data_IF_394294353456
#
_entry.id   IF_394294353456
#
_cell.length_a   1.000
_cell.length_b   1.000
_cell.length_c   1.000
_cell.angle_alpha   90.00
_cell.angle_beta   90.00
_cell.angle_gamma   90.00
#
_symmetry.space_group_name_H-M   'P 1'
#
loop_
_entity.id
_entity.type
_entity.pdbx_description
1 polymer ?
#
# COMPACT_ATOMS: atom_id res chain seq x y z
N UNK A 1 -16.01 -8.96 -22.39
CA UNK A 1 -16.43 -9.58 -20.54
C UNK A 1 -16.77 -11.14 -21.04
N UNK A 2 -17.35 -12.03 -21.64
CA UNK A 2 -17.55 -13.23 -22.17
C UNK A 2 -16.14 -13.88 -21.67
N UNK A 3 -15.23 -13.71 -22.14
CA UNK A 3 -14.08 -14.31 -22.48
C UNK A 3 -13.29 -14.44 -20.61
N UNK A 4 -13.77 -13.40 -20.45
CA UNK A 4 -13.89 -12.90 -18.59
C UNK A 4 -14.46 -13.66 -17.75
N UNK A 5 -15.82 -13.65 -18.23
CA UNK A 5 -16.73 -14.86 -17.65
C UNK A 5 -17.50 -15.67 -18.34
N UNK A 6 -17.21 -16.99 -18.87
CA UNK A 6 -17.88 -17.88 -19.67
C UNK A 6 -19.21 -18.54 -19.16
N UNK A 7 -20.06 -18.79 -19.89
CA UNK A 7 -21.49 -18.83 -19.36
C UNK A 7 -22.50 -18.06 -18.67
N UNK A 8 -21.61 -16.63 -18.56
CA UNK A 8 -22.43 -15.86 -17.61
C UNK A 8 -22.61 -14.22 -18.37
N UNK A 9 -23.93 -13.85 -18.03
CA UNK A 9 -24.08 -12.56 -18.83
C UNK A 9 -23.64 -11.07 -17.92
N UNK A 10 -22.99 -10.68 -18.24
CA UNK A 10 -22.04 -8.82 -17.52
C UNK A 10 -22.50 -8.19 -17.90
N UNK A 11 -23.05 -7.49 -16.57
CA UNK A 11 -23.52 -6.22 -16.87
C UNK A 11 -23.17 -5.30 -16.17
N UNK A 12 -22.89 -3.71 -16.57
CA UNK A 12 -22.32 -2.93 -15.77
C UNK A 12 -22.85 -2.50 -14.42
N UNK A 13 -22.56 -1.49 -13.48
CA UNK A 13 -23.65 -1.29 -12.63
C UNK A 13 -24.03 0.07 -12.43
N UNK A 14 -23.22 0.67 -13.41
CA UNK A 14 -23.51 1.72 -13.79
C UNK A 14 -22.66 3.19 -13.54
N UNK A 15 -22.78 4.31 -12.80
CA UNK A 15 -21.87 5.51 -12.68
C UNK A 15 -20.73 4.73 -11.19
N UNK A 16 -19.62 4.92 -11.18
CA UNK A 16 -18.37 4.58 -9.79
C UNK A 16 -18.05 5.48 -9.88
N UNK A 17 -18.34 6.36 -8.57
CA UNK A 17 -17.54 7.02 -7.36
C UNK A 17 -15.85 6.67 -7.25
N UNK A 18 -15.09 7.18 -7.60
CA UNK A 18 -13.87 6.93 -7.44
C UNK A 18 -13.10 8.00 -6.70
N UNK A 19 -12.15 6.87 -5.32
CA UNK A 19 -11.79 8.35 -4.92
C UNK A 19 -10.15 7.74 -4.33
N UNK A 20 -9.04 8.42 -5.14
CA UNK A 20 -7.37 7.67 -5.23
C UNK A 20 -6.42 8.92 -4.01
N UNK A 21 -5.82 8.08 -3.59
CA UNK A 21 -5.37 8.92 -2.75
C UNK A 21 -3.75 9.05 -3.59
N UNK A 22 -2.79 9.67 -2.72
CA UNK A 22 -1.37 10.74 -3.17
C UNK A 22 -0.36 9.91 -3.91
N UNK A 23 0.28 8.65 -2.95
CA UNK A 23 1.08 8.34 -2.91
C UNK A 23 1.33 7.56 -4.47
N UNK A 24 0.33 6.88 -5.36
CA UNK A 24 1.05 6.75 -6.45
C UNK A 24 -0.68 7.07 -7.82
N UNK A 25 -0.04 8.47 -8.22
CA UNK A 25 -1.30 9.10 -8.17
C UNK A 25 -1.81 8.60 -9.77
N UNK A 26 -1.25 8.95 -11.00
CA UNK A 26 -1.32 7.82 -12.11
C UNK A 26 -1.57 5.93 -11.87
N UNK A 27 -0.75 5.24 -11.12
CA UNK A 27 -0.97 4.09 -10.80
C UNK A 27 -2.59 3.68 -10.40
N UNK A 28 -3.10 4.90 -9.28
CA UNK A 28 -4.25 4.64 -8.59
C UNK A 28 -5.32 4.80 -9.44
N UNK A 29 -5.29 6.06 -9.98
CA UNK A 29 -6.22 6.39 -11.06
C UNK A 29 -6.39 4.97 -12.19
N UNK A 30 -5.56 4.66 -12.99
CA UNK A 30 -5.50 3.37 -13.45
C UNK A 30 -6.42 2.35 -12.91
N UNK A 31 -5.50 1.60 -11.48
CA UNK A 31 -6.39 0.91 -11.25
C UNK A 31 -8.22 0.88 -11.03
N UNK A 32 -8.47 2.15 -11.11
CA UNK A 32 -9.61 2.27 -10.80
C UNK A 32 -10.57 2.39 -11.98
N UNK A 33 -9.82 3.29 -12.88
CA UNK A 33 -10.29 3.56 -13.65
C UNK A 33 -10.60 2.45 -14.90
N UNK A 34 -9.26 1.84 -15.27
CA UNK A 34 -9.31 0.38 -16.32
C UNK A 34 -10.41 -0.29 -15.63
N UNK A 35 -10.60 -0.87 -14.64
CA UNK A 35 -11.41 -2.19 -14.69
C UNK A 35 -12.94 -1.98 -15.35
N UNK A 36 -13.16 -0.35 -14.89
CA UNK A 36 -14.54 0.55 -14.47
C UNK A 36 -15.05 0.28 -16.01
N UNK A 37 -14.05 1.13 -17.16
CA UNK A 37 -14.59 1.34 -18.31
C UNK A 37 -14.51 -0.19 -18.92
N UNK A 38 -13.86 -1.15 -18.99
CA UNK A 38 -13.64 -2.82 -19.39
C UNK A 38 -14.72 -3.08 -18.60
N UNK A 39 -15.56 -3.18 -17.89
CA UNK A 39 -17.26 -3.49 -17.60
C UNK A 39 -18.01 -2.84 -18.10
N UNK A 40 -18.01 -1.54 -19.05
CA UNK A 40 -18.89 -0.72 -19.32
C UNK A 40 -19.26 0.03 -18.33
N UNK A 41 -18.59 0.57 -17.21
CA UNK A 41 -19.22 1.71 -16.10
C UNK A 41 -19.25 3.20 -16.88
N UNK A 42 -19.66 4.10 -15.88
CA UNK A 42 -19.32 5.31 -16.49
C UNK A 42 -17.98 5.86 -14.74
N UNK A 43 -17.20 6.64 -15.37
CA UNK A 43 -16.51 6.84 -13.59
C UNK A 43 -16.70 8.44 -13.10
N UNK A 44 -16.39 8.73 -12.12
CA UNK A 44 -16.81 10.19 -11.49
C UNK A 44 -15.11 9.83 -10.78
N UNK A 45 -14.16 10.19 -11.11
CA UNK A 45 -12.46 10.17 -10.34
C UNK A 45 -12.60 11.63 -9.30
N UNK A 46 -12.41 11.50 -8.19
CA UNK A 46 -11.35 12.36 -7.30
C UNK A 46 -10.01 11.81 -7.19
N UNK A 47 -9.32 12.78 -7.68
CA UNK A 47 -7.84 13.13 -7.24
C UNK A 47 -7.28 13.38 -5.33
N UNK A 48 -6.53 13.23 -4.98
CA UNK A 48 -5.80 13.71 -3.93
C UNK A 48 -5.27 15.04 -4.51
N UNK A 49 -5.62 16.25 -3.17
CA UNK A 49 -5.11 17.33 -3.06
C UNK A 49 -4.24 17.83 -3.89
N UNK A 50 -3.17 17.06 -3.29
CA UNK A 50 -1.66 17.49 -3.38
C UNK A 50 -0.78 16.92 -4.80
N UNK A 51 -1.91 16.16 -5.65
CA UNK A 51 -1.08 15.41 -6.74
C UNK A 51 -2.26 15.58 -8.07
N UNK A 52 -3.34 16.65 -7.44
CA UNK A 52 -4.40 16.43 -8.42
C UNK A 52 -3.93 16.38 -10.37
N UNK A 53 -2.85 17.87 -10.26
CA UNK A 53 -2.81 17.51 -11.97
C UNK A 53 -2.06 16.57 -12.96
N UNK A 54 -2.01 15.28 -11.92
CA UNK A 54 -1.04 14.26 -12.88
C UNK A 54 -2.72 13.68 -13.38
N UNK A 55 -3.85 13.54 -12.40
CA UNK A 55 -4.84 13.18 -12.86
C UNK A 55 -5.68 14.42 -13.90
N UNK A 56 -5.35 15.32 -14.08
CA UNK A 56 -6.00 16.44 -14.73
C UNK A 56 -5.01 16.45 -16.21
N UNK A 57 -3.75 15.71 -16.03
CA UNK A 57 -3.23 15.52 -17.40
C UNK A 57 -3.66 14.16 -17.96
N UNK A 58 -4.20 13.32 -16.91
CA UNK A 58 -4.96 12.54 -17.70
C UNK A 58 -6.10 12.30 -18.66
N UNK A 59 -6.90 13.33 -17.93
CA UNK A 59 -8.58 13.51 -18.62
C UNK A 59 -7.94 13.72 -19.84
N UNK A 60 -6.83 15.02 -20.45
CA UNK A 60 -6.64 15.70 -21.72
C UNK A 60 -5.88 14.04 -22.65
N UNK A 61 -5.41 13.19 -21.93
CA UNK A 61 -4.86 11.91 -22.61
C UNK A 61 -6.24 10.97 -23.11
N UNK A 62 -7.44 10.84 -22.20
CA UNK A 62 -8.73 10.45 -22.37
C UNK A 62 -9.56 11.17 -23.46
N UNK A 63 -9.34 12.91 -23.99
CA UNK A 63 -10.39 13.27 -24.68
C UNK A 63 -9.10 12.93 -26.07
N UNK A 64 -7.94 12.77 -26.26
CA UNK A 64 -7.21 13.19 -27.01
C UNK A 64 -7.70 11.27 -27.80
N UNK A 65 -7.89 10.43 -26.48
CA UNK A 65 -8.25 8.87 -27.19
C UNK A 65 -9.66 8.68 -27.39
N UNK A 66 -10.84 9.83 -27.69
CA UNK A 66 -12.12 9.78 -28.06
C UNK A 66 -12.47 9.21 -27.39
N UNK A 67 -12.47 9.29 -26.41
CA UNK A 67 -13.24 8.75 -25.19
C UNK A 67 -14.50 9.38 -25.01
N UNK A 68 -15.76 8.76 -24.85
CA UNK A 68 -17.14 9.97 -25.44
C UNK A 68 -17.61 10.83 -24.44
N UNK A 69 -18.34 12.07 -24.56
CA UNK A 69 -18.16 12.50 -23.38
C UNK A 69 -18.86 12.28 -22.06
N UNK A 70 -18.64 12.39 -21.02
CA UNK A 70 -19.23 12.12 -19.47
C UNK A 70 -18.69 10.80 -19.15
N UNK A 71 -17.93 9.89 -20.03
CA UNK A 71 -17.78 8.68 -20.02
C UNK A 71 -16.66 8.49 -18.36
N UNK A 72 -15.99 9.61 -18.25
CA UNK A 72 -14.86 9.68 -17.28
C UNK A 72 -14.55 11.57 -16.76
N UNK A 73 -14.92 11.41 -15.60
CA UNK A 73 -15.37 13.34 -14.97
C UNK A 73 -14.23 12.91 -13.74
N UNK A 74 -13.49 13.89 -14.07
CA UNK A 74 -12.54 14.00 -12.96
C UNK A 74 -12.40 15.54 -12.34
N UNK A 75 -13.10 14.58 -10.99
CA UNK A 75 -12.98 16.47 -9.96
C UNK A 75 -12.38 16.26 -9.06
N UNK A 76 -11.83 17.99 -8.97
CA UNK A 76 -10.27 17.99 -7.85
C UNK A 76 -11.38 18.37 -6.40
N UNK A 77 -10.91 18.74 -5.34
CA UNK A 77 -11.35 19.23 -4.28
C UNK A 77 -10.59 18.18 -3.37
N UNK A 78 -11.28 18.82 -1.90
CA UNK A 78 -11.09 18.49 -0.99
C UNK A 78 -11.80 17.20 -0.05
N UNK A 79 -11.69 16.88 1.03
CA UNK A 79 -12.64 16.25 1.68
C UNK A 79 -13.97 16.12 1.70
N UNK A 80 -14.44 17.43 1.20
CA UNK A 80 -16.00 17.37 1.33
C UNK A 80 -16.34 17.13 0.02
N UNK A 81 -15.65 16.99 -1.16
CA UNK A 81 -15.85 16.58 -2.76
C UNK A 81 -15.73 15.58 -2.54
N UNK A 82 -14.85 14.72 -1.82
CA UNK A 82 -15.55 13.40 -1.67
C UNK A 82 -16.27 12.58 -1.15
N UNK A 83 -16.72 13.45 -0.18
CA UNK A 83 -18.15 13.38 0.86
C UNK A 83 -19.01 13.53 0.12
N UNK A 84 -19.23 14.32 -0.70
CA UNK A 84 -20.31 14.75 -1.59
C UNK A 84 -20.45 13.07 -2.93
N UNK A 85 -19.95 13.04 -3.42
CA UNK A 85 -19.48 11.79 -4.11
C UNK A 85 -19.80 10.42 -3.43
N UNK A 86 -19.18 10.65 -2.57
CA UNK A 86 -19.96 9.12 -1.44
C UNK A 86 -21.57 9.34 -1.16
N UNK A 87 -21.88 10.71 -0.80
CA UNK A 87 -23.52 10.54 -0.65
C UNK A 87 -24.26 10.69 -1.75
N UNK A 88 -23.70 10.50 -3.02
CA UNK A 88 -24.51 11.21 -3.96
C UNK A 88 -25.48 10.22 -4.59
N UNK A 89 -26.59 10.36 -4.83
CA UNK A 89 -28.02 9.67 -5.21
C UNK A 89 -27.98 8.26 -6.34
N UNK A 90 -27.37 8.97 -7.35
CA UNK A 90 -27.20 8.34 -8.58
C UNK A 90 -25.79 7.59 -8.74
N UNK A 91 -24.85 7.50 -7.53
CA UNK A 91 -23.92 7.23 -7.62
C UNK A 91 -24.07 5.74 -7.33
N UNK A 92 -23.75 4.31 -8.35
CA UNK A 92 -24.25 2.66 -8.28
C UNK A 92 -23.16 2.06 -7.15
N UNK A 93 -21.74 2.56 -7.48
CA UNK A 93 -20.31 2.45 -6.43
C UNK A 93 -19.67 2.97 -5.91
N UNK A 94 -19.25 2.74 -4.92
CA UNK A 94 -17.78 3.61 -4.33
C UNK A 94 -16.40 2.48 -4.35
N UNK A 95 -15.68 3.52 -4.86
CA UNK A 95 -13.89 2.42 -4.92
C UNK A 95 -13.16 3.29 -4.09
N UNK A 96 -12.71 2.96 -3.30
CA UNK A 96 -12.07 3.94 -2.66
C UNK A 96 -10.84 3.32 -1.94
N UNK A 97 -9.25 4.25 -1.89
CA UNK A 97 -8.31 3.91 -1.98
C UNK A 97 -7.41 5.25 -0.71
N UNK A 98 -7.11 4.50 0.49
CA UNK A 98 -6.48 5.68 1.58
C UNK A 98 -6.54 5.24 2.69
N UNK A 99 -6.70 6.29 3.66
CA UNK A 99 -6.55 5.73 5.36
C UNK A 99 -7.56 5.02 5.66
N UNK A 100 -7.22 3.74 6.78
CA UNK A 100 -8.46 2.95 7.28
C UNK A 100 -9.67 4.23 7.64
N UNK A 101 -8.90 5.42 8.56
CA UNK A 101 -10.36 6.14 9.45
C UNK A 101 -11.29 6.46 8.21
N UNK A 102 -10.79 7.19 6.89
CA UNK A 102 -12.14 7.55 5.87
C UNK A 102 -12.31 6.48 5.16
N UNK A 103 -12.44 5.13 5.11
CA UNK A 103 -12.41 4.05 4.43
C UNK A 103 -13.75 3.63 5.71
N UNK A 104 -13.37 3.65 6.66
CA UNK A 104 -14.38 3.70 7.90
C UNK A 104 -15.87 4.30 8.03
N UNK A 105 -15.52 5.33 7.80
CA UNK A 105 -16.80 6.51 7.59
C UNK A 105 -16.90 6.50 6.37
N UNK A 106 -16.65 6.08 5.30
CA UNK A 106 -17.39 5.53 3.69
C UNK A 106 -18.24 4.43 3.91
N UNK A 107 -17.81 3.37 4.73
CA UNK A 107 -18.48 2.06 4.90
C UNK A 107 -19.70 2.55 6.02
N UNK A 108 -19.55 3.05 6.92
CA UNK A 108 -20.63 4.39 7.35
C UNK A 108 -21.68 4.57 6.72
N UNK A 109 -21.17 5.76 5.80
CA UNK A 109 -22.34 6.60 5.43
C UNK A 109 -22.61 5.93 3.88
N UNK A 110 -22.29 4.68 3.50
CA UNK A 110 -23.04 3.67 2.55
C UNK A 110 -23.62 2.38 2.85
N UNK A 111 -23.75 2.37 4.70
CA UNK A 111 -24.68 1.29 5.36
C UNK A 111 -25.96 2.10 4.46
N UNK A 112 -27.07 1.04 4.38
CA UNK A 112 -28.28 0.94 4.01
C UNK A 112 -28.77 1.56 2.59
N UNK A 113 -27.78 1.75 1.94
CA UNK A 113 -27.35 2.23 0.53
C UNK A 113 -27.56 0.69 -0.46
N UNK A 114 -27.84 1.04 -1.55
CA UNK A 114 -27.89 -0.44 -2.87
C UNK A 114 -26.23 0.09 -3.65
N UNK A 115 -25.38 1.01 -3.33
CA UNK A 115 -24.09 1.14 -3.32
C UNK A 115 -22.98 -0.33 -3.46
N UNK A 116 -22.44 -0.53 -4.59
CA UNK A 116 -21.52 -1.72 -3.93
C UNK A 116 -19.86 -0.63 -3.80
N UNK A 117 -19.39 -1.27 -2.55
CA UNK A 117 -18.56 -0.85 -1.74
C UNK A 117 -17.13 -1.75 -2.17
N UNK A 118 -15.99 -1.21 -2.78
CA UNK A 118 -14.55 -1.67 -1.99
C UNK A 118 -13.68 -0.26 -1.92
N UNK A 119 -12.70 -1.24 -1.13
CA UNK A 119 -12.21 -0.68 -0.19
C UNK A 119 -10.41 -0.74 -0.42
N UNK A 120 -9.64 -0.24 -0.52
CA UNK A 120 -8.19 -0.72 -0.05
C UNK A 120 -7.35 0.65 0.71
N UNK A 121 -7.09 0.04 1.82
CA UNK A 121 -6.98 0.63 3.14
C UNK A 121 -5.25 0.65 3.70
N UNK A 122 -5.05 0.74 4.72
CA UNK A 122 -3.88 0.99 5.39
C UNK A 122 -3.30 -0.47 5.77
N UNK A 123 -1.90 -0.82 5.96
CA UNK A 123 -1.11 -2.05 5.92
C UNK A 123 -0.50 -1.91 7.23
N UNK A 124 0.21 -2.93 7.69
CA UNK A 124 1.26 -2.97 8.95
C UNK A 124 2.28 -4.41 8.33
N UNK A 125 2.36 -3.94 7.13
CA UNK A 125 2.81 -5.95 6.46
C UNK A 125 4.44 -6.34 7.10
N UNK A 126 4.26 -7.63 7.76
CA UNK A 126 4.77 -8.90 7.86
C UNK A 126 6.21 -8.87 7.05
N UNK A 127 7.48 -8.59 6.93
CA UNK A 127 8.47 -9.13 5.89
C UNK A 127 9.35 -10.47 7.42
N UNK A 128 9.53 -11.31 6.49
CA UNK A 128 10.39 -12.29 7.49
C UNK A 128 11.19 -13.17 6.95
N UNK A 129 12.02 -12.89 7.65
CA UNK A 129 13.42 -13.37 6.97
C UNK A 129 14.18 -14.84 8.25
N UNK A 130 14.20 -15.92 7.09
CA UNK A 130 14.64 -17.42 8.01
C UNK A 130 16.27 -17.69 8.08
N UNK A 131 16.93 -18.32 8.99
CA UNK A 131 17.80 -18.39 8.86
C UNK A 131 18.65 -18.53 7.46
N UNK A 132 17.46 -19.76 6.89
CA UNK A 132 18.34 -20.48 6.01
C UNK A 132 17.97 -19.76 4.27
N UNK A 133 17.31 -18.59 4.18
CA UNK A 133 17.25 -17.49 3.64
C UNK A 133 18.62 -16.79 3.02
N UNK A 134 18.35 -16.49 1.37
CA UNK A 134 19.43 -16.01 1.05
C UNK A 134 19.81 -14.23 1.31
N UNK A 135 20.35 -14.27 2.22
CA UNK A 135 20.35 -12.46 3.41
C UNK A 135 20.78 -11.70 1.99
N UNK A 136 21.79 -11.71 1.35
CA UNK A 136 22.02 -10.66 0.30
C UNK A 136 20.69 -10.35 -0.20
N UNK A 137 19.93 -10.96 -1.10
CA UNK A 137 18.83 -10.77 -1.80
C UNK A 137 17.69 -10.43 -0.49
N UNK A 138 17.69 -11.22 0.15
CA UNK A 138 16.90 -10.65 1.73
C UNK A 138 16.71 -9.10 1.71
N UNK A 139 18.12 -8.84 1.93
CA UNK A 139 18.50 -7.42 2.36
C UNK A 139 17.94 -6.21 1.06
N UNK A 140 18.47 -6.69 -0.17
CA UNK A 140 17.58 -5.53 -0.97
C UNK A 140 16.29 -5.70 -0.87
N UNK A 141 15.83 -6.85 -1.34
CA UNK A 141 14.31 -6.88 -0.78
C UNK A 141 13.56 -5.82 0.59
N UNK A 142 14.25 -6.01 1.19
CA UNK A 142 13.69 -5.57 2.63
C UNK A 142 13.80 -3.68 2.02
N UNK A 143 14.92 -3.16 1.52
CA UNK A 143 15.46 -2.15 0.86
C UNK A 143 13.93 -1.46 -0.04
N UNK A 144 13.71 -2.43 -1.28
CA UNK A 144 12.77 -2.17 -2.18
C UNK A 144 11.38 -2.12 -1.42
N UNK A 145 11.29 -3.39 -0.39
CA UNK A 145 9.85 -3.34 0.45
C UNK A 145 9.72 -2.03 1.51
N UNK A 146 10.15 -1.30 1.81
CA UNK A 146 9.85 -0.32 2.53
C UNK A 146 10.50 1.19 2.49
N UNK A 147 11.43 1.70 1.99
CA UNK A 147 12.42 2.30 0.93
C UNK A 147 11.55 3.29 -0.32
N UNK A 148 10.88 2.13 -0.84
CA UNK A 148 10.86 3.02 -2.22
C UNK A 148 9.23 3.22 -2.28
N UNK A 149 9.16 4.41 -2.83
CA UNK A 149 8.85 5.45 -2.69
C UNK A 149 8.30 6.08 -1.73
N UNK A 150 9.67 6.34 -0.89
CA UNK A 150 9.91 6.92 0.38
C UNK A 150 9.04 6.44 1.40
N UNK A 151 8.94 5.07 1.47
CA UNK A 151 7.56 4.29 2.19
C UNK A 151 5.96 4.61 2.17
N UNK A 152 5.78 5.39 1.38
CA UNK A 152 4.21 5.87 0.99
C UNK A 152 4.10 4.70 0.04
N UNK A 153 3.71 3.40 1.01
CA UNK A 153 3.40 2.51 0.01
C UNK A 153 1.99 1.64 1.03
N UNK A 154 1.23 0.99 1.07
CA UNK A 154 0.48 0.70 1.71
C UNK A 154 0.54 -1.19 1.76
N UNK A 155 1.38 -1.44 1.34
CA UNK A 155 1.62 -3.08 1.38
C UNK A 155 3.32 -2.42 1.64
N UNK A 156 3.85 -1.60 2.18
CA UNK A 156 5.11 -1.61 2.77
C UNK A 156 5.61 -2.51 3.95
N UNK A 157 6.85 -3.54 3.15
CA UNK A 157 7.31 -4.61 4.86
C UNK A 157 7.75 -3.87 6.02
N UNK A 158 7.15 -3.26 6.38
CA UNK A 158 7.28 -1.86 7.90
C UNK A 158 7.82 -2.52 8.97
N UNK A 159 6.88 -3.68 8.75
CA UNK A 159 7.68 -5.09 10.60
C UNK A 159 8.52 -6.12 9.80
N UNK A 160 9.74 -6.06 10.14
CA UNK A 160 11.05 -6.83 9.68
C UNK A 160 11.10 -7.75 11.04
N UNK A 161 10.39 -8.73 10.38
CA UNK A 161 10.72 -10.16 11.09
C UNK A 161 11.90 -11.15 11.33
N UNK A 162 13.35 -11.35 11.77
CA UNK A 162 14.14 -12.08 11.80
C UNK A 162 14.51 -13.10 12.42
N UNK A 163 15.28 -13.98 11.78
CA UNK A 163 15.47 -15.47 12.85
C UNK A 163 16.69 -15.15 13.96
N UNK A 164 16.29 -15.36 14.92
CA UNK A 164 17.19 -14.89 15.73
C UNK A 164 19.27 -14.90 15.57
N UNK A 165 19.16 -16.15 15.02
CA UNK A 165 20.76 -17.15 14.32
C UNK A 165 21.33 -15.96 13.62
N UNK A 166 20.46 -15.11 12.66
CA UNK A 166 20.81 -14.18 11.65
C UNK A 166 20.65 -12.90 12.07
N UNK A 167 19.94 -12.46 13.00
CA UNK A 167 19.81 -10.96 13.09
C UNK A 167 21.09 -10.16 13.53
N UNK A 168 22.33 -10.17 13.65
CA UNK A 168 23.27 -9.43 13.26
C UNK A 168 23.63 -9.03 12.22
N UNK A 169 23.75 -10.60 11.22
CA UNK A 169 24.04 -10.06 10.46
C UNK A 169 23.24 -9.41 8.98
N UNK A 170 21.97 -9.85 9.40
CA UNK A 170 21.05 -8.95 8.44
C UNK A 170 20.82 -7.64 9.17
N UNK A 171 20.97 -7.08 10.22
CA UNK A 171 21.24 -5.58 11.11
C UNK A 171 22.71 -5.11 10.28
N UNK A 172 23.00 -6.06 10.08
CA UNK A 172 24.50 -5.06 10.06
C UNK A 172 24.51 -4.77 8.19
N UNK A 173 24.09 -5.54 7.86
CA UNK A 173 23.84 -5.79 5.91
C UNK A 173 23.14 -4.46 5.51
N UNK A 174 21.57 -4.34 6.29
CA UNK A 174 20.71 -3.67 6.08
C UNK A 174 21.24 -1.93 6.81
N UNK A 175 22.03 -2.19 7.52
CA UNK A 175 22.47 -0.33 7.89
C UNK A 175 23.39 -0.43 7.23
N UNK A 176 24.54 -0.83 6.74
CA UNK A 176 25.66 -0.81 5.62
C UNK A 176 24.46 -0.29 4.25
N UNK A 177 23.44 -0.96 4.01
CA UNK A 177 22.70 -0.65 2.86
C UNK A 177 22.06 0.59 2.76
N UNK A 178 21.18 0.81 3.82
CA UNK A 178 21.03 1.72 4.32
C UNK A 178 21.51 3.51 3.60
N UNK A 179 22.56 3.26 4.49
CA UNK A 179 24.06 4.30 4.11
C UNK A 179 24.16 4.51 2.72
N UNK A 180 24.16 3.47 2.05
CA UNK A 180 24.31 4.24 0.87
C UNK A 180 23.03 4.77 -0.60
N UNK A 181 21.77 4.87 0.35
CA UNK A 181 20.45 5.55 -0.32
C UNK A 181 21.03 7.27 -0.02
N UNK A 182 20.82 7.65 -1.53
CA UNK A 182 21.29 8.94 -2.00
C UNK A 182 19.06 9.88 -1.60
N UNK A 183 19.62 10.76 -0.91
CA UNK A 183 18.31 11.66 -0.51
C UNK A 183 18.91 12.62 -1.54
N UNK A 184 17.56 12.99 -2.38
CA UNK A 184 17.80 14.29 -2.99
C UNK A 184 16.72 14.61 -4.27
N UNK A 185 16.55 15.43 -5.03
CA UNK A 185 15.99 16.06 -6.07
C UNK A 185 15.19 14.62 -6.88
N UNK A 186 13.80 14.84 -6.98
CA UNK A 186 13.31 13.37 -7.28
C UNK A 186 13.81 13.15 -8.88
N UNK A 187 13.88 14.82 -9.49
CA UNK A 187 14.46 14.84 -11.13
C UNK A 187 15.75 14.47 -11.22
N UNK A 188 17.02 14.46 -10.37
CA UNK A 188 17.84 13.71 -10.56
C UNK A 188 17.87 12.25 -10.61
N UNK A 189 18.68 11.66 -11.71
CA UNK A 189 18.63 10.06 -11.97
C UNK A 189 19.26 9.23 -10.94
N UNK A 190 20.13 9.89 -10.09
CA UNK A 190 20.86 9.29 -9.39
C UNK A 190 20.12 9.31 -7.43
N UNK A 191 18.88 9.88 -7.77
CA UNK A 191 18.05 10.11 -6.18
C UNK A 191 17.34 8.85 -5.98
N UNK A 192 17.79 8.05 -5.04
CA UNK A 192 17.23 7.04 -4.65
C UNK A 192 15.63 7.60 -3.76
N UNK A 193 15.66 8.32 -3.08
CA UNK A 193 14.87 8.73 -2.08
C UNK A 193 14.66 10.33 -2.03
N UNK A 194 13.38 10.52 -2.96
CA UNK A 194 12.73 11.84 -2.54
C UNK A 194 12.18 12.67 -1.59
N UNK A 195 11.39 13.51 -1.65
CA UNK A 195 10.72 14.17 -0.40
C UNK A 195 9.57 13.79 -0.34
N UNK A 196 9.09 13.59 1.41
CA UNK A 196 7.52 13.60 1.81
C UNK A 196 6.53 14.43 0.97
N UNK A 197 5.49 13.64 0.58
CA UNK A 197 4.29 14.70 0.24
C UNK A 197 3.93 15.65 0.73
N UNK A 198 3.97 15.99 2.33
CA UNK A 198 3.91 17.75 3.07
C UNK A 198 4.11 17.00 4.10
N UNK A 199 4.41 18.64 4.52
CA UNK A 199 4.46 19.27 6.16
C UNK A 199 3.53 18.02 6.79
N UNK A 200 2.46 17.68 7.23
CA UNK A 200 1.54 17.34 7.78
C UNK A 200 2.20 15.58 7.99
N UNK A 201 2.43 15.01 7.00
CA UNK A 201 3.00 13.78 6.79
C UNK A 201 3.90 13.98 7.80
N UNK A 202 5.33 14.63 7.14
CA UNK A 202 6.23 14.76 7.67
C UNK A 202 6.45 14.82 9.34
N UNK A 203 5.54 15.87 9.66
CA UNK A 203 5.24 16.26 11.31
C UNK A 203 5.04 14.42 12.21
N UNK A 204 3.63 13.63 11.51
CA UNK A 204 3.36 12.59 12.12
C UNK A 204 4.80 11.59 11.59
N UNK A 205 5.49 11.47 10.58
CA UNK A 205 6.56 10.70 10.43
C UNK A 205 7.72 10.83 12.04
N UNK A 206 8.11 12.03 12.50
CA UNK A 206 8.39 12.70 13.94
C UNK A 206 7.87 12.22 14.84
N UNK A 207 6.20 12.51 15.31
CA UNK A 207 5.34 11.82 16.04
C UNK A 207 6.18 10.67 16.09
N UNK A 208 5.84 9.46 15.10
CA UNK A 208 5.49 8.23 15.62
C UNK A 208 7.29 7.43 15.80
N UNK A 209 8.21 8.37 15.28
CA UNK A 209 10.27 8.39 15.70
C UNK A 209 10.32 8.52 17.16
N UNK A 210 9.52 10.02 17.40
CA UNK A 210 9.75 10.25 18.84
C UNK A 210 8.86 8.92 19.70
N UNK A 211 8.48 8.46 19.45
CA UNK A 211 7.36 7.70 20.32
C UNK A 211 8.03 6.22 20.38
N UNK A 212 8.64 6.04 19.14
CA UNK A 212 9.55 4.89 19.36
C UNK A 212 11.01 5.03 20.39
N UNK A 213 11.40 5.93 20.27
CA UNK A 213 12.69 6.62 21.04
C UNK A 213 12.03 6.61 22.76
N UNK A 214 10.98 6.91 22.74
CA UNK A 214 10.51 6.96 23.96
C UNK A 214 10.36 5.69 24.80
N UNK A 215 9.55 5.40 23.74
CA UNK A 215 9.48 3.40 24.25
C UNK A 215 10.66 2.56 24.60
N UNK A 216 11.47 3.28 24.47
CA UNK A 216 13.41 2.72 24.24
C UNK A 216 14.02 1.69 23.27
N UNK A 217 13.03 2.01 22.04
CA UNK A 217 13.31 1.59 20.92
C UNK A 217 15.08 2.36 20.20
N UNK A 218 15.70 1.35 19.46
CA UNK A 218 17.24 1.87 19.30
C UNK A 218 16.90 2.63 17.89
N UNK A 219 17.07 3.55 17.30
CA UNK A 219 17.21 4.10 16.07
C UNK A 219 18.42 4.13 15.39
N UNK A 220 18.19 3.38 14.10
CA UNK A 220 19.52 3.20 13.10
C UNK A 220 19.25 3.91 11.77
N UNK A 221 19.44 5.50 11.59
CA UNK A 221 19.05 6.34 10.48
C UNK A 221 20.04 6.77 9.62
N UNK A 222 20.23 6.53 8.34
CA UNK A 222 20.78 6.98 7.07
C UNK A 222 21.65 8.62 7.71
N UNK A 223 22.70 8.35 7.22
CA UNK A 223 23.34 9.90 7.06
C UNK A 223 23.32 10.18 5.93
N UNK A 224 22.46 11.68 5.58
CA UNK A 224 21.78 12.21 4.99
C UNK A 224 21.93 13.91 5.09
N UNK A 225 22.64 14.30 4.10
CA UNK A 225 22.47 15.85 3.99
C UNK A 225 21.07 16.18 3.31
N UNK A 226 20.34 16.71 4.29
CA UNK A 226 19.05 16.78 3.71
C UNK A 226 18.99 18.50 3.00
N UNK A 227 18.03 18.67 1.55
CA UNK A 227 18.24 19.52 0.93
C UNK A 227 17.70 20.73 2.04
N UNK A 228 17.58 22.03 1.52
CA UNK A 228 17.59 22.90 2.41
C UNK A 228 15.68 23.48 2.65
N UNK A 229 15.23 23.11 0.94
CA UNK A 229 13.84 23.17 0.69
C UNK A 229 13.33 22.01 0.55
N UNK A 230 11.63 22.07 1.40
CA UNK A 230 11.36 20.43 0.86
C UNK A 230 11.00 19.83 2.27
N UNK A 231 10.15 18.96 2.18
CA UNK A 231 9.70 17.89 3.69
C UNK A 231 10.89 16.83 3.24
N UNK A 232 11.62 16.89 4.31
CA UNK A 232 12.74 15.05 4.05
C UNK A 232 12.77 14.65 5.39
N UNK A 233 12.96 13.10 4.98
CA UNK A 233 13.12 12.31 6.61
C UNK A 233 13.81 11.27 5.98
N UNK A 234 14.81 11.29 6.81
CA UNK A 234 16.22 10.56 6.11
C UNK A 234 15.45 8.94 6.86
N UNK A 235 15.89 7.73 5.46
CA UNK A 235 15.74 6.25 6.02
C UNK A 235 16.39 5.97 7.39
N UNK A 236 15.24 5.38 7.59
CA UNK A 236 15.84 4.11 9.27
C UNK A 236 15.05 3.03 9.37
N UNK A 237 15.70 2.59 10.11
CA UNK A 237 15.15 1.60 11.09
C UNK A 237 15.10 1.27 12.52
N UNK A 238 14.10 0.80 13.40
CA UNK A 238 14.42 0.47 14.71
C UNK A 238 14.96 -0.84 14.71
N UNK A 239 15.48 -1.11 16.09
CA UNK A 239 15.95 -2.54 16.65
C UNK A 239 15.22 -2.39 18.28
N UNK A 240 14.88 -3.51 18.68
CA UNK A 240 14.85 -3.41 19.75
C UNK A 240 13.42 -3.16 19.92
N UNK A 241 12.67 -3.53 19.45
CA UNK A 241 11.14 -3.22 19.32
C UNK A 241 10.18 -4.21 19.64
N UNK A 242 9.40 -4.13 20.18
CA UNK A 242 8.07 -5.08 21.09
C UNK A 242 6.94 -4.57 20.34
N UNK A 243 5.94 -5.75 20.26
CA UNK A 243 4.41 -5.51 19.94
C UNK A 243 3.87 -4.75 20.47
N UNK A 244 3.98 -4.04 21.25
CA UNK A 244 3.32 -3.26 22.12
C UNK A 244 3.68 -2.06 21.75
N UNK A 245 4.86 -1.39 20.98
CA UNK A 245 5.22 -0.45 20.72
C UNK A 245 4.32 0.43 19.56
N UNK A 246 4.45 1.73 18.95
CA UNK A 246 3.32 2.00 18.25
C UNK A 246 4.26 2.27 16.97
N UNK A 247 5.50 2.12 16.90
CA UNK A 247 5.94 2.20 15.25
C UNK A 247 5.62 0.45 15.09
N UNK A 248 5.48 -0.71 15.77
CA UNK A 248 5.17 -2.03 15.58
C UNK A 248 3.40 -2.02 15.02
N UNK A 249 2.40 -1.32 15.60
CA UNK A 249 1.12 -1.73 15.87
C UNK A 249 0.58 -0.36 14.61
N UNK A 250 0.98 1.50 14.63
CA UNK A 250 0.63 1.63 13.86
C UNK A 250 1.02 1.79 12.56
N UNK A 251 0.11 2.17 11.53
CA UNK A 251 0.79 2.63 9.94
C UNK A 251 1.57 3.87 9.89
N UNK A 252 2.73 3.92 9.22
CA UNK A 252 3.35 5.32 9.86
C UNK A 252 3.44 5.92 8.36
N UNK A 253 3.39 4.79 7.11
CA UNK A 253 3.15 5.52 5.72
C UNK A 253 4.99 5.60 5.25
N UNK A 254 5.70 5.71 5.75
CA UNK A 254 6.99 6.04 5.83
C UNK A 254 8.06 5.93 5.49
N UNK A 255 9.27 6.31 5.63
CA UNK A 255 10.58 4.80 5.52
C UNK A 255 11.20 4.75 6.76
N UNK A 256 10.12 4.51 7.55
CA UNK A 256 10.86 4.09 8.94
C UNK A 256 10.12 2.22 9.33
N UNK A 257 11.48 1.09 8.94
CA UNK A 257 11.19 -0.19 9.22
C UNK A 257 11.14 -0.47 11.03
N UNK A 258 10.18 -1.22 11.68
CA UNK A 258 10.36 -1.94 12.91
C UNK A 258 11.20 -3.87 12.67
N UNK A 259 11.88 -3.53 13.26
CA UNK A 259 12.62 -4.63 13.49
C UNK A 259 12.40 -5.56 14.69
N UNK A 260 11.91 -6.86 14.50
CA UNK A 260 12.05 -7.49 15.49
C UNK A 260 12.32 -8.80 15.55
N UNK A 261 12.86 -9.95 16.32
CA UNK A 261 13.34 -11.02 16.23
C UNK A 261 12.12 -12.26 16.39
N UNK A 262 12.03 -13.20 15.79
CA UNK A 262 11.76 -15.11 16.16
C UNK A 262 12.43 -15.79 16.47
N UNK A 263 11.78 -16.83 16.96
CA UNK A 263 12.74 -18.08 17.34
C UNK A 263 12.56 -18.79 16.28
N UNK A 264 11.01 -19.25 16.38
CA UNK A 264 10.32 -20.28 15.73
C UNK A 264 9.14 -20.02 14.59
N UNK A 265 9.03 -20.83 13.43
CA UNK A 265 8.20 -20.65 12.06
C UNK A 265 6.58 -20.30 12.95
N UNK A 266 6.12 -20.62 13.83
CA UNK A 266 4.85 -20.77 14.55
C UNK A 266 4.81 -19.03 15.34
N UNK A 267 5.94 -19.07 16.26
CA UNK A 267 5.96 -17.71 16.67
C UNK A 267 6.46 -16.28 15.39
N UNK A 268 6.80 -16.67 14.43
CA UNK A 268 6.68 -15.78 13.21
C UNK A 268 5.45 -15.67 12.45
N UNK A 269 4.77 -16.77 12.33
CA UNK A 269 3.32 -16.47 12.01
C UNK A 269 2.52 -15.91 13.26
N UNK A 270 2.15 -16.34 14.15
CA UNK A 270 1.32 -15.74 15.46
C UNK A 270 1.67 -13.97 15.19
N UNK A 271 2.92 -13.67 15.33
CA UNK A 271 3.31 -12.49 15.71
C UNK A 271 2.93 -11.80 14.02
N UNK A 272 3.25 -12.24 12.99
CA UNK A 272 2.80 -11.76 11.82
C UNK A 272 1.27 -11.37 11.69
N UNK A 273 0.67 -11.90 12.08
CA UNK A 273 -0.83 -11.84 12.10
C UNK A 273 -1.35 -11.26 13.31
N UNK A 274 -0.47 -11.11 14.06
CA UNK A 274 -1.40 -10.26 15.86
C UNK A 274 -1.08 -8.65 15.18
N UNK A 275 -2.17 -8.48 14.10
CA UNK A 275 -2.47 -6.95 13.83
C UNK A 275 -3.63 -6.49 13.27
N UNK A 276 -4.13 -5.50 13.17
CA UNK A 276 -5.91 -5.56 12.69
C UNK A 276 -5.88 -5.40 11.39
N UNK A 277 -4.45 -5.21 10.57
CA UNK A 277 -4.53 -4.93 9.18
C UNK A 277 -3.86 -6.55 8.33
N UNK A 278 -4.30 -6.23 7.28
CA UNK A 278 -4.11 -7.64 6.53
C UNK A 278 -3.08 -7.31 5.00
N UNK A 279 -3.04 -6.63 5.07
CA UNK A 279 -2.96 -6.07 3.24
C UNK A 279 -1.42 -7.35 2.45
N UNK A 280 -0.75 -7.27 2.98
CA UNK A 280 0.47 -8.04 2.33
C UNK A 280 1.57 -8.47 3.92
N UNK A 281 2.49 -9.59 2.90
CA UNK A 281 3.26 -10.12 3.92
C UNK A 281 4.30 -10.57 2.61
N UNK A 282 5.86 -10.84 3.29
CA UNK A 282 6.60 -11.24 3.07
C UNK A 282 7.43 -12.63 3.57
N UNK A 283 8.20 -13.47 2.94
CA UNK A 283 8.78 -14.23 3.34
C UNK A 283 9.94 -15.16 2.64
N UNK A 284 11.31 -14.97 3.39
CA UNK A 284 12.57 -15.27 2.69
C UNK A 284 13.28 -16.76 3.48
N UNK A 285 13.11 -17.88 2.94
CA UNK A 285 13.72 -19.10 3.22
C UNK A 285 14.00 -19.92 1.64
N UNK A 286 14.94 -20.47 2.05
CA UNK A 286 15.41 -21.30 0.98
C UNK A 286 14.61 -22.79 0.61
N UNK A 287 13.54 -23.08 1.46
CA UNK A 287 13.39 -24.17 1.73
C UNK A 287 11.50 -24.08 1.11
N UNK A 288 11.49 -24.29 0.29
CA UNK A 288 10.30 -24.53 -0.67
C UNK A 288 8.62 -25.00 -0.01
N UNK A 289 9.21 -26.09 0.51
CA UNK A 289 7.76 -26.27 1.49
C UNK A 289 7.52 -25.58 3.44
N UNK A 290 8.70 -25.29 3.43
CA UNK A 290 8.42 -23.54 4.54
C UNK A 290 7.99 -22.40 3.61
N UNK A 291 8.29 -22.36 2.43
CA UNK A 291 7.00 -21.30 1.74
C UNK A 291 5.54 -21.56 2.29
N UNK A 292 5.30 -22.82 1.38
CA UNK A 292 4.24 -23.14 1.67
C UNK A 292 3.17 -23.43 3.19
N UNK A 293 4.12 -24.20 3.97
CA UNK A 293 3.39 -23.34 5.53
C UNK A 293 3.06 -22.22 6.02
N UNK A 294 4.04 -22.02 5.76
CA UNK A 294 3.65 -19.89 6.44
C UNK A 294 2.74 -19.16 5.49
N UNK A 295 2.66 -19.90 3.84
CA UNK A 295 2.23 -18.71 3.43
C UNK A 295 0.20 -18.86 3.53
N UNK A 296 0.06 -20.43 3.72
CA UNK A 296 -1.16 -20.65 4.13
C UNK A 296 -1.81 -20.33 5.24
N UNK A 297 -0.95 -19.90 6.23
CA UNK A 297 -1.43 -19.23 7.71
C UNK A 297 -0.94 -17.95 7.96
N UNK A 298 -0.57 -16.82 6.85
CA UNK A 298 -0.73 -15.47 7.04
C UNK A 298 -1.60 -15.46 6.20
N UNK A 299 -2.28 -14.04 7.23
CA UNK A 299 -3.63 -13.31 6.90
C UNK A 299 -3.44 -12.20 6.08
N UNK A 300 -3.08 -12.29 5.17
CA UNK A 300 -3.02 -11.33 4.50
C UNK A 300 -3.27 -11.75 2.78
N UNK A 301 -3.85 -10.05 2.16
CA UNK A 301 -3.88 -10.39 1.01
C UNK A 301 -3.22 -10.62 -0.01
N UNK A 302 -2.11 -10.40 0.12
CA UNK A 302 -0.80 -10.90 -0.83
C UNK A 302 0.49 -11.41 -0.18
N UNK A 303 1.27 -12.14 -0.61
CA UNK A 303 2.34 -12.82 0.37
C UNK A 303 3.47 -13.01 -1.13
N UNK A 304 4.33 -12.17 -0.38
CA UNK A 304 5.69 -12.59 -1.48
C UNK A 304 6.53 -13.19 -1.07
N UNK A 305 7.52 -14.98 -1.88
CA UNK A 305 8.63 -15.46 -1.08
C UNK A 305 9.43 -14.89 -2.15
N UNK A 306 10.32 -14.93 -1.30
CA UNK A 306 11.88 -14.47 -2.13
C UNK A 306 11.81 -13.34 -2.87
N UNK A 307 11.24 -12.54 -2.95
CA UNK A 307 10.53 -11.15 -3.53
C UNK A 307 10.02 -10.27 -2.63
N UNK A 308 9.42 -9.08 -3.00
CA UNK A 308 8.84 -8.22 -2.80
C UNK A 308 8.35 -7.35 -3.31
N UNK A 309 7.02 -6.50 -3.20
CA UNK A 309 6.29 -5.24 -4.03
C UNK A 309 6.79 -5.32 -5.43
N UNK A 310 6.40 -6.65 -5.97
CA UNK A 310 5.97 -7.15 -7.18
C UNK A 310 4.64 -6.83 -7.69
N UNK A 311 4.23 -6.63 -8.59
CA UNK A 311 2.92 -6.17 -8.81
C UNK A 311 2.89 -7.00 -10.42
N UNK A 312 1.31 -7.67 -10.35
CA UNK A 312 0.77 -8.03 -11.85
C UNK A 312 -0.38 -7.23 -12.22
N UNK A 313 -0.85 -7.00 -13.34
CA UNK A 313 -2.61 -6.92 -13.39
C UNK A 313 -2.98 -7.57 -13.64
N UNK A 314 -2.66 -8.90 -13.30
CA UNK A 314 -3.45 -10.41 -13.46
C UNK A 314 -3.65 -10.71 -12.51
N UNK A 315 -3.15 -10.42 -11.68
CA UNK A 315 -3.45 -11.13 -10.49
C UNK A 315 -3.73 -10.25 -9.43
N UNK A 316 -5.08 -10.57 -8.78
CA UNK A 316 -5.67 -9.76 -7.82
C UNK A 316 -5.07 -9.28 -6.38
N UNK A 317 -4.79 -7.78 -5.61
CA UNK A 317 -4.31 -7.18 -4.82
C UNK A 317 -5.65 -6.65 -4.04
N UNK A 318 -5.35 -7.17 -2.52
CA UNK A 318 -6.42 -6.25 -1.77
C UNK A 318 -6.32 -6.74 -0.19
N UNK A 319 -7.13 -6.38 0.52
CA UNK A 319 -6.58 -6.40 2.15
C UNK A 319 -7.37 -7.79 2.61
N UNK A 320 -7.00 -8.28 3.56
CA UNK A 320 -7.89 -8.55 4.53
C UNK A 320 -8.10 -7.89 5.79
N UNK A 321 -9.00 -8.32 7.15
CA UNK A 321 -9.24 -7.20 8.08
C UNK A 321 -9.50 -5.42 7.80
N UNK A 322 -8.64 -4.83 8.56
CA UNK A 322 -9.12 -3.38 8.23
C UNK A 322 -8.13 -2.71 7.10
N UNK A 323 -7.68 -4.11 6.83
CA UNK A 323 -6.74 -3.21 5.26
C UNK A 323 -7.44 -3.11 3.96
N UNK A 324 -8.68 -3.41 4.59
CA UNK A 324 -9.96 -3.32 3.47
C UNK A 324 -10.66 -4.65 2.80
N UNK A 325 -11.30 -4.73 1.91
CA UNK A 325 -12.53 -5.61 1.19
C UNK A 325 -12.85 -5.84 0.10
N UNK A 326 -13.11 -6.18 -0.95
CA UNK A 326 -13.01 -6.75 -2.16
C UNK A 326 -11.56 -6.64 -2.90
N UNK A 327 -11.11 -6.91 -4.02
CA UNK A 327 -9.67 -6.99 -4.60
C UNK A 327 -10.16 -5.78 -5.96
N UNK A 328 -8.21 -5.38 -6.02
CA UNK A 328 -8.25 -4.83 -7.26
C UNK A 328 -7.17 -5.72 -8.06
N UNK A 329 -7.26 -5.44 -9.26
CA UNK A 329 -6.42 -6.20 -10.70
C UNK A 329 -7.05 -7.88 -10.47
N UNK A 330 -6.33 -8.82 -11.75
CA UNK A 330 -6.71 -9.54 -12.28
C UNK A 330 -8.33 -9.70 -12.70
N UNK A 331 -9.07 -11.00 -13.07
CA UNK A 331 -10.26 -11.13 -12.93
C UNK A 331 -11.29 -10.57 -11.56
N UNK A 332 -10.63 -11.01 -10.63
CA UNK A 332 -11.01 -10.31 -9.39
C UNK A 332 -11.51 -8.77 -8.96
N UNK A 333 -11.00 -8.01 -9.55
CA UNK A 333 -10.80 -6.91 -9.78
C UNK A 333 -12.09 -6.00 -10.78
N UNK A 334 -12.60 -6.89 -11.43
CA UNK A 334 -13.52 -6.90 -12.58
C UNK A 334 -15.17 -6.97 -12.27
N UNK A 335 -14.81 -8.06 -10.93
CA UNK A 335 -15.99 -8.54 -10.14
C UNK A 335 -17.33 -7.17 -9.50
N UNK A 336 -16.44 -6.63 -8.78
CA UNK A 336 -17.08 -5.35 -8.43
C UNK A 336 -17.68 -4.39 -8.92
N UNK A 337 -17.24 -4.16 -10.10
CA UNK A 337 -17.88 -3.54 -11.20
C UNK A 337 -18.94 -4.25 -12.20
N UNK A 338 -19.28 -5.42 -11.77
CA UNK A 338 -20.40 -6.07 -12.62
C UNK A 338 -21.77 -6.48 -11.75
N UNK A 339 -22.62 -6.44 -12.17
CA UNK A 339 -23.85 -7.47 -11.86
C UNK A 339 -23.63 -8.48 -13.02
N UNK A 340 -23.63 -10.50 -12.76
CA UNK A 340 -23.25 -11.23 -13.22
C UNK A 340 -24.88 -12.40 -13.19
N UNK A 341 -25.40 -12.51 -13.97
CA UNK A 341 -26.56 -13.73 -14.23
C UNK A 341 -26.58 -14.50 -14.96
#
# INVERSE_FOLDING_TARGET
>A
LEYAFPGRKAQPLGVAGQIIPWNFPLLMAAWKLAPALACGNTCVLKPAETTSSTALHLAQILQEAELPDGVVNILTGAGETGSALVNHADIDKIAFTGSTEVGKRIASATAGTKKKLTLELGGKAANIIFEDAAIDQAVEGIIAGIYFNQGHVCCAGSRLFVQESVFSNVIRKLRDRIFTLRLGNPLDKNTDIGAINSRAQLDRICELVDSGLKQGAQLVQARARLPAKGFWYPPCFFTGVTASHRVAQEEVFEPVLSVMTFRTPEEAIARANNTPYGLSAGVWTDKGSKIFKIVSQLRAGVVWANTYNKFDPSSPFGGYKESGFGREGGRHGLLPYLMLS
#
